data_IF_300333587128
#
_entry.id   IF_300333587128
#
_cell.length_a   1.000
_cell.length_b   1.000
_cell.length_c   1.000
_cell.angle_alpha   90.00
_cell.angle_beta   90.00
_cell.angle_gamma   90.00
#
_symmetry.space_group_name_H-M   'P 1'
#
loop_
_entity.id
_entity.type
_entity.pdbx_description
1 polymer ?
#
# COMPACT_ATOMS: atom_id res chain seq x y z
N UNK A 1 30.10 -10.75 -0.44
CA UNK A 1 28.89 -10.62 0.47
C UNK A 1 28.14 -9.20 -0.45
N UNK A 2 28.86 -8.36 -1.27
CA UNK A 2 27.92 -7.13 -1.63
C UNK A 2 26.61 -7.32 -2.43
N UNK A 3 27.11 -8.23 -3.83
CA UNK A 3 26.40 -8.63 -4.31
C UNK A 3 24.56 -9.43 -4.38
N UNK A 4 24.83 -10.41 -3.38
CA UNK A 4 23.00 -10.84 -2.63
C UNK A 4 22.97 -9.98 -2.28
N UNK A 5 22.87 -8.81 -1.24
CA UNK A 5 22.04 -7.80 -1.00
C UNK A 5 21.51 -7.00 -1.79
N UNK A 6 22.69 -6.68 -2.74
CA UNK A 6 22.15 -5.52 -3.94
C UNK A 6 20.99 -5.89 -4.75
N UNK A 7 21.32 -7.64 -5.18
CA UNK A 7 20.24 -7.91 -6.11
C UNK A 7 18.96 -8.49 -5.13
N UNK A 8 19.10 -8.69 -3.90
CA UNK A 8 17.64 -8.93 -3.21
C UNK A 8 16.62 -7.96 -3.15
N UNK A 9 17.52 -6.72 -2.55
CA UNK A 9 16.80 -5.05 -2.67
C UNK A 9 16.04 -4.90 -4.24
N UNK A 10 17.14 -4.83 -5.26
CA UNK A 10 16.46 -4.85 -6.74
C UNK A 10 15.15 -5.81 -6.59
N UNK A 11 14.95 -6.65 -6.53
CA UNK A 11 14.09 -7.48 -6.74
C UNK A 11 12.87 -7.58 -5.96
N UNK A 12 13.43 -6.71 -4.66
CA UNK A 12 12.08 -6.47 -3.56
C UNK A 12 11.33 -4.62 -4.25
N UNK A 13 11.96 -4.26 -4.57
CA UNK A 13 11.80 -3.06 -5.31
C UNK A 13 10.75 -3.40 -6.73
N UNK A 14 10.96 -4.57 -7.21
CA UNK A 14 10.53 -4.78 -8.53
C UNK A 14 9.33 -5.35 -8.24
N UNK A 15 9.00 -6.14 -7.45
CA UNK A 15 8.01 -6.88 -6.45
C UNK A 15 7.10 -5.84 -6.35
N UNK A 16 7.74 -5.01 -5.38
CA UNK A 16 6.73 -3.40 -4.93
C UNK A 16 6.55 -2.31 -6.40
N UNK A 17 7.19 -2.40 -6.80
CA UNK A 17 6.89 -1.50 -8.01
C UNK A 17 5.43 -2.59 -8.87
N UNK A 18 5.78 -3.96 -9.28
CA UNK A 18 4.81 -4.32 -10.49
C UNK A 18 3.60 -4.77 -8.88
N UNK A 19 3.58 -4.41 -7.73
CA UNK A 19 1.94 -4.50 -6.80
C UNK A 19 1.42 -3.35 -7.05
N UNK A 20 2.43 -2.09 -6.96
CA UNK A 20 1.86 -1.12 -6.89
C UNK A 20 1.28 -0.68 -7.92
N UNK A 21 1.84 -1.18 -9.22
CA UNK A 21 1.42 -0.65 -10.42
C UNK A 21 0.15 -1.68 -10.54
N UNK A 22 -0.81 -2.31 -9.78
CA UNK A 22 -2.11 -3.05 -9.92
C UNK A 22 -2.92 -1.79 -9.47
N UNK A 23 -2.58 -1.41 -8.29
CA UNK A 23 -3.86 -0.59 -7.74
C UNK A 23 -3.86 0.93 -8.08
N UNK A 24 -2.56 1.44 -8.76
CA UNK A 24 -2.53 2.78 -9.41
C UNK A 24 -4.09 2.96 -10.35
N UNK A 25 -4.53 3.60 -10.28
CA UNK A 25 -5.98 4.24 -11.35
C UNK A 25 -4.82 4.85 -12.74
N UNK A 26 -5.53 3.34 -13.35
CA UNK A 26 -5.10 3.56 -15.10
C UNK A 26 -6.28 4.47 -16.19
N UNK A 27 -7.19 4.06 -15.53
CA UNK A 27 -8.82 4.73 -16.29
C UNK A 27 -9.81 5.52 -15.50
N UNK A 28 -10.62 6.44 -16.42
CA UNK A 28 -11.82 7.20 -15.21
C UNK A 28 -12.48 6.33 -14.56
N UNK A 29 -12.81 5.28 -14.95
CA UNK A 29 -13.26 4.75 -13.79
C UNK A 29 -12.65 3.90 -12.51
N UNK A 30 -11.40 4.42 -12.83
CA UNK A 30 -10.77 3.87 -11.72
C UNK A 30 -10.46 4.87 -10.68
N UNK A 31 -10.41 6.48 -11.09
CA UNK A 31 -10.69 7.38 -10.75
C UNK A 31 -11.64 7.93 -9.99
N UNK A 32 -12.82 6.90 -10.51
CA UNK A 32 -14.13 7.58 -9.87
C UNK A 32 -14.24 6.44 -8.75
N UNK A 33 -13.76 5.34 -8.50
CA UNK A 33 -13.74 4.27 -7.47
C UNK A 33 -13.04 4.73 -6.55
N UNK A 34 -12.03 5.14 -6.93
CA UNK A 34 -11.02 5.62 -5.73
C UNK A 34 -11.70 7.19 -5.02
N UNK A 35 -12.18 8.05 -5.45
CA UNK A 35 -13.18 8.50 -5.03
C UNK A 35 -13.80 8.11 -3.92
N UNK A 36 -14.87 7.26 -4.38
CA UNK A 36 -15.76 6.70 -3.79
C UNK A 36 -15.19 6.20 -2.44
N UNK A 37 -14.08 5.10 -2.63
CA UNK A 37 -12.64 4.69 -1.64
C UNK A 37 -13.11 6.02 -0.68
N UNK A 38 -12.19 6.95 -0.99
CA UNK A 38 -11.66 8.02 -0.67
C UNK A 38 -13.30 8.98 0.36
N UNK A 39 -14.23 8.90 -0.28
CA UNK A 39 -15.68 9.48 0.77
C UNK A 39 -16.10 8.34 1.89
N UNK A 40 -15.57 7.42 1.49
CA UNK A 40 -16.10 5.86 2.56
C UNK A 40 -14.96 5.87 3.94
N UNK A 41 -13.52 6.47 3.38
CA UNK A 41 -12.51 6.60 4.72
C UNK A 41 -12.88 7.19 5.99
N UNK A 42 -12.40 6.70 7.01
CA UNK A 42 -12.79 7.63 8.34
C UNK A 42 -11.87 8.56 8.33
N UNK A 43 -12.07 9.37 9.08
CA UNK A 43 -11.16 10.84 9.01
C UNK A 43 -9.42 10.29 9.15
N UNK A 44 -9.22 9.56 10.18
CA UNK A 44 -7.83 8.76 10.28
C UNK A 44 -7.23 8.08 9.46
N UNK A 45 -8.17 7.33 8.88
CA UNK A 45 -7.57 6.95 8.03
C UNK A 45 -7.59 7.38 6.16
N UNK A 46 -8.03 8.52 6.48
CA UNK A 46 -7.39 9.57 5.07
C UNK A 46 -6.55 10.10 5.98
N UNK A 47 -5.84 10.89 7.00
CA UNK A 47 -5.36 11.55 7.58
C UNK A 47 -4.10 10.49 7.79
N UNK A 48 -3.79 9.50 7.61
CA UNK A 48 -2.80 8.35 7.70
C UNK A 48 -2.26 8.34 6.06
N UNK A 49 -3.29 8.08 5.16
CA UNK A 49 -2.40 8.10 3.96
C UNK A 49 -2.28 9.09 3.58
N UNK A 50 -3.12 10.61 3.88
CA UNK A 50 -2.65 11.83 3.86
C UNK A 50 -0.62 12.22 4.06
N UNK A 51 -0.48 11.20 5.08
CA UNK A 51 0.47 11.38 6.10
C UNK A 51 1.94 10.65 4.82
N UNK A 52 1.32 9.74 4.36
CA UNK A 52 2.24 8.73 3.62
C UNK A 52 2.37 9.66 2.00
N UNK A 53 1.06 10.12 1.58
CA UNK A 53 1.73 10.46 0.28
C UNK A 53 2.22 12.34 0.73
N UNK A 54 2.64 12.56 1.72
CA UNK A 54 3.25 13.73 2.14
C UNK A 54 2.47 15.06 1.65
N UNK A 55 0.97 14.87 2.21
CA UNK A 55 0.20 15.99 1.39
C UNK A 55 -0.50 16.33 2.97
N UNK A 56 -0.89 18.36 3.11
CA UNK A 56 -1.28 18.50 4.62
C UNK A 56 -2.94 19.04 4.32
N UNK A 57 -3.27 18.80 5.40
CA UNK A 57 -4.78 19.38 5.11
C UNK A 57 -5.58 18.09 4.44
N UNK A 58 -7.00 18.20 5.22
CA UNK A 58 -7.89 16.85 4.79
C UNK A 58 -9.12 17.43 4.23
N UNK A 59 -9.38 16.99 3.28
CA UNK A 59 -10.17 17.75 2.23
C UNK A 59 -10.76 16.60 1.51
N UNK A 60 -11.94 17.17 1.03
CA UNK A 60 -12.55 16.30 -0.46
C UNK A 60 -11.86 16.23 -1.53
N UNK A 61 -12.16 15.04 -1.73
CA UNK A 61 -10.65 14.59 -2.87
C UNK A 61 -10.88 15.13 -4.05
N UNK A 62 -11.23 16.16 -4.65
CA UNK A 62 -11.86 17.26 -5.74
C UNK A 62 -11.23 18.41 -5.27
N UNK A 63 -10.81 19.02 -4.31
CA UNK A 63 -10.28 19.94 -4.12
C UNK A 63 -8.69 19.76 -4.05
N UNK A 64 -7.99 18.73 -4.14
CA UNK A 64 -6.84 18.00 -4.38
C UNK A 64 -6.37 18.21 -6.01
N UNK A 65 -5.27 19.14 -6.22
CA UNK A 65 -4.68 19.34 -7.65
C UNK A 65 -4.58 17.23 -8.08
N UNK A 66 -4.25 17.45 -9.42
CA UNK A 66 -4.05 16.42 -9.93
C UNK A 66 -2.65 15.58 -9.40
N UNK A 67 -1.82 16.00 -9.06
CA UNK A 67 -0.35 15.48 -8.58
C UNK A 67 -0.72 15.11 -7.09
N UNK A 68 -1.35 15.56 -6.27
CA UNK A 68 -1.93 15.42 -5.23
C UNK A 68 -2.92 14.29 -5.26
N UNK A 69 -3.63 14.47 -5.82
CA UNK A 69 -4.58 12.74 -6.24
C UNK A 69 -4.09 11.52 -6.55
N UNK A 70 -3.10 12.26 -7.61
CA UNK A 70 -1.98 10.79 -8.02
C UNK A 70 -1.36 10.06 -6.47
N UNK A 71 -0.27 11.16 -5.55
CA UNK A 71 0.25 10.61 -4.68
C UNK A 71 -0.34 10.00 -3.48
N UNK A 72 -2.10 10.65 -3.69
CA UNK A 72 -2.89 9.99 -2.42
C UNK A 72 -3.21 8.54 -3.28
N UNK A 73 -3.24 8.00 -4.44
CA UNK A 73 -3.60 6.96 -4.76
C UNK A 73 -2.25 5.96 -5.08
N UNK A 74 -0.80 6.79 -5.09
CA UNK A 74 0.18 5.79 -5.18
C UNK A 74 0.46 5.44 -3.55
N UNK A 75 -0.14 6.32 -2.65
CA UNK A 75 -0.11 5.43 -0.92
C UNK A 75 -0.74 5.04 -0.96
N UNK A 76 -2.52 4.97 -0.95
CA UNK A 76 -3.38 3.81 -1.03
C UNK A 76 -2.72 2.68 -1.45
N UNK A 77 -2.33 2.39 -2.87
CA UNK A 77 -1.65 1.37 -3.52
C UNK A 77 -0.21 0.63 -2.45
N UNK A 78 0.53 1.86 -1.65
CA UNK A 78 1.47 1.45 -1.18
C UNK A 78 1.27 0.31 0.33
N UNK A 79 0.07 1.48 1.16
CA UNK A 79 -0.19 0.54 2.43
C UNK A 79 -1.04 -0.77 1.90
N UNK A 80 -1.40 -0.97 0.69
CA UNK A 80 -2.33 -2.13 0.06
C UNK A 80 -1.04 -3.23 -0.17
N UNK A 81 -0.19 -2.84 -0.45
CA UNK A 81 0.99 -3.83 -0.74
C UNK A 81 1.47 -4.34 0.40
N UNK A 82 1.85 -3.35 1.50
CA UNK A 82 2.31 -3.63 2.60
C UNK A 82 1.70 -4.05 3.78
N UNK A 83 0.31 -4.13 3.47
CA UNK A 83 -0.45 -5.09 4.38
C UNK A 83 -0.62 -6.45 3.57
N UNK A 84 -0.75 -6.16 2.55
CA UNK A 84 -0.29 -7.64 2.23
C UNK A 84 0.59 -8.25 2.38
N UNK A 85 1.92 -7.95 2.55
CA UNK A 85 2.84 -8.67 2.84
C UNK A 85 2.82 -8.57 3.89
N UNK A 86 2.49 -8.18 4.73
CA UNK A 86 2.53 -8.09 6.75
C UNK A 86 1.35 -9.47 6.64
N UNK A 87 0.32 -9.94 5.97
CA UNK A 87 -0.52 -10.54 6.38
C UNK A 87 0.18 -12.20 5.81
N UNK A 88 0.90 -11.80 4.91
CA UNK A 88 1.46 -13.12 4.27
C UNK A 88 2.64 -14.00 5.42
N UNK A 89 3.07 -12.62 5.78
CA UNK A 89 3.99 -13.08 6.56
C UNK A 89 3.43 -13.55 8.10
N UNK A 90 2.95 -12.39 8.39
CA UNK A 90 2.25 -13.18 10.23
C UNK A 90 1.77 -14.78 9.95
N UNK A 91 0.84 -14.59 8.53
CA UNK A 91 0.33 -16.16 8.19
C UNK A 91 1.29 -17.45 8.54
N UNK A 92 2.83 -16.75 7.96
CA UNK A 92 3.70 -18.06 8.11
C UNK A 92 4.27 -17.93 9.49
N UNK A 93 4.57 -17.12 10.02
CA UNK A 93 4.51 -17.15 11.47
C UNK A 93 3.33 -17.63 12.42
N UNK A 94 2.36 -17.61 12.10
CA UNK A 94 1.33 -18.40 12.93
C UNK A 94 1.38 -19.51 12.65
N UNK A 95 1.59 -20.25 11.08
CA UNK A 95 2.21 -21.72 10.88
C UNK A 95 3.35 -22.07 11.44
N UNK A 96 4.05 -21.56 11.37
CA UNK A 96 5.18 -22.37 12.16
C UNK A 96 5.53 -22.29 13.46
N UNK A 97 4.34 -21.47 15.04
CA UNK A 97 4.41 -21.77 16.20
C UNK A 97 3.27 -22.63 16.14
N UNK A 98 2.16 -22.68 15.09
CA UNK A 98 1.49 -24.06 15.18
C UNK A 98 2.36 -25.86 14.73
N UNK A 99 3.26 -25.49 13.70
CA UNK A 99 4.05 -26.82 13.72
C UNK A 99 5.62 -27.07 14.53
N UNK A 100 5.68 -25.63 15.71
CA UNK A 100 6.53 -26.14 16.41
C UNK A 100 5.19 -26.65 17.96
N UNK A 101 4.25 -26.21 18.28
CA UNK A 101 3.35 -26.85 18.81
C UNK A 101 3.17 -27.61 18.94
N UNK A 102 2.88 -28.75 17.44
CA UNK A 102 2.41 -30.27 17.28
C UNK A 102 3.61 -30.68 17.28
N UNK A 103 5.03 -30.92 17.46
CA UNK A 103 6.31 -31.48 17.07
C UNK A 103 6.64 -31.25 18.84
N UNK A 104 5.79 -31.33 19.54
CA UNK A 104 6.26 -32.26 20.90
C UNK A 104 5.17 -32.93 21.71
#
# INVERSE_FOLDING_TARGET
MTGVSAWAEQLINQITAVHKNQYLPKKREDWLLLRERWNRYTAEHRAFVLRVAGIEGNFPLERYSDTQKRAIATAIADVNAFAKADFALISRIRKFWRDLEKGD
#
